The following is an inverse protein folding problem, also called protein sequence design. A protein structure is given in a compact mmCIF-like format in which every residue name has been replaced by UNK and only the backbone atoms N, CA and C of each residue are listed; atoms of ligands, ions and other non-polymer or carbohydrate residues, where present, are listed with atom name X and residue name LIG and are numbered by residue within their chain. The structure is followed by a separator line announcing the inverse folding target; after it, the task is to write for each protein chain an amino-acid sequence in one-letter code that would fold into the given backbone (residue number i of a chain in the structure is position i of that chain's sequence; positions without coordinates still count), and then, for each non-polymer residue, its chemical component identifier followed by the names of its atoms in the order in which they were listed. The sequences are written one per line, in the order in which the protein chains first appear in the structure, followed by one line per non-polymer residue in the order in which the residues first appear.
data_IF_530678625605
#
_entry.id   IF_530678625605
#
_cell.length_a   1.000
_cell.length_b   1.000
_cell.length_c   1.000
_cell.angle_alpha   90.00
_cell.angle_beta   90.00
_cell.angle_gamma   90.00
#
_symmetry.space_group_name_H-M   'P 1'
#
loop_
_entity.id
_entity.type
_entity.pdbx_description
1 polymer ?
#
# COMPACT_ATOMS: atom_id res chain seq x y z
N UNK A 1 -6.20 6.05 -0.26
CA UNK A 1 -5.46 5.49 1.30
C UNK A 1 -3.95 5.96 1.01
N UNK A 2 -3.38 6.68 1.84
CA UNK A 2 -1.78 7.09 1.75
C UNK A 2 -0.93 6.12 2.35
N UNK A 3 0.10 5.78 1.78
CA UNK A 3 1.25 5.41 2.11
C UNK A 3 1.54 6.19 2.71
N UNK A 4 2.42 5.38 4.05
CA UNK A 4 3.78 6.29 4.86
C UNK A 4 5.16 6.02 4.25
N UNK A 5 6.15 6.77 4.49
CA UNK A 5 7.40 6.69 4.41
C UNK A 5 8.11 7.00 5.61
N UNK A 6 8.66 5.64 5.96
CA UNK A 6 9.37 5.75 7.52
C UNK A 6 11.04 5.18 6.86
N UNK A 7 11.47 6.23 8.13
CA UNK A 7 13.09 6.36 8.07
C UNK A 7 13.73 5.05 9.12
N UNK A 8 14.70 4.54 8.61
CA UNK A 8 15.38 3.44 9.25
C UNK A 8 14.97 1.95 9.76
N UNK A 9 13.59 2.07 10.24
CA UNK A 9 13.08 0.57 9.90
C UNK A 9 11.66 0.99 9.99
N UNK A 10 10.73 -0.16 9.48
CA UNK A 10 9.47 -0.76 9.22
C UNK A 10 8.50 0.23 10.43
N UNK A 11 9.58 0.30 11.68
CA UNK A 11 8.39 0.89 12.50
C UNK A 11 9.11 2.68 12.99
N UNK A 12 9.76 2.99 12.53
CA UNK A 12 10.70 4.34 12.50
C UNK A 12 9.95 5.57 11.96
N UNK A 13 10.54 6.80 12.38
CA UNK A 13 9.65 7.62 11.90
C UNK A 13 9.13 7.99 10.87
N UNK A 14 7.64 8.62 11.19
CA UNK A 14 6.89 9.09 9.77
C UNK A 14 7.56 10.42 9.08
N UNK A 15 8.23 9.95 7.91
CA UNK A 15 9.07 11.23 7.10
C UNK A 15 8.44 11.84 6.14
N UNK A 16 7.53 11.06 5.28
CA UNK A 16 6.41 11.39 3.93
C UNK A 16 5.69 10.30 3.70
N UNK A 17 4.76 10.78 2.57
CA UNK A 17 3.53 9.99 2.35
C UNK A 17 3.62 10.07 0.66
N UNK A 18 2.72 8.97 0.46
CA UNK A 18 2.97 8.93 -0.92
C UNK A 18 1.31 8.42 -1.07
N UNK A 19 0.74 9.38 -2.18
CA UNK A 19 -0.52 9.13 -2.68
C UNK A 19 -0.84 7.72 -3.47
N UNK A 20 -2.19 7.24 -3.60
CA UNK A 20 -2.65 6.64 -4.52
C UNK A 20 -2.90 7.09 -5.57
N UNK A 21 -2.95 6.07 -6.79
CA UNK A 21 -3.13 6.67 -8.28
C UNK A 21 -5.02 6.94 -8.38
N UNK A 22 -5.68 7.34 -9.27
CA UNK A 22 -7.01 7.43 -8.90
C UNK A 22 -7.73 6.26 -9.90
N UNK A 23 -6.88 5.82 -11.06
CA UNK A 23 -7.21 4.62 -11.28
C UNK A 23 -7.31 3.19 -10.13
N UNK A 24 -6.70 3.10 -9.52
CA UNK A 24 -6.37 2.26 -8.32
C UNK A 24 -7.36 2.00 -7.89
N UNK A 25 -7.60 3.24 -7.41
CA UNK A 25 -9.38 3.77 -6.14
C UNK A 25 -10.92 2.60 -6.77
N UNK A 26 -10.41 3.06 -8.23
CA UNK A 26 -11.67 2.35 -9.68
C UNK A 26 -11.28 0.63 -9.42
N UNK A 27 -9.78 0.31 -9.86
CA UNK A 27 -9.94 -1.26 -9.18
C UNK A 27 -10.02 -1.78 -8.18
N UNK A 28 -9.92 -1.18 -7.01
CA UNK A 28 -10.35 -1.20 -5.60
C UNK A 28 -11.65 -1.53 -5.49
N UNK A 29 -12.43 -0.26 -5.76
CA UNK A 29 -13.86 -0.87 -5.89
C UNK A 29 -14.32 -1.64 -6.42
N UNK A 30 -13.64 -2.42 -8.08
CA UNK A 30 -14.13 -3.30 -8.96
C UNK A 30 -14.19 -4.58 -8.58
N UNK A 31 -12.85 -4.68 -7.27
CA UNK A 31 -12.46 -5.68 -6.49
C UNK A 31 -13.42 -6.30 -5.60
N UNK A 32 -13.65 -5.01 -4.58
CA UNK A 32 -15.06 -5.03 -3.61
C UNK A 32 -16.18 -5.85 -3.77
N UNK A 33 -16.50 -5.00 -5.40
CA UNK A 33 -17.77 -5.39 -5.44
C UNK A 33 -17.89 -7.12 -6.07
N UNK A 34 -16.68 -7.71 -6.88
CA UNK A 34 -16.39 -9.06 -7.30
C UNK A 34 -16.50 -10.01 -6.05
N UNK A 35 -15.96 -9.51 -4.96
CA UNK A 35 -16.39 -10.25 -3.88
C UNK A 35 -17.27 -10.67 -3.54
N UNK A 36 -17.98 -9.06 -3.02
CA UNK A 36 -19.35 -9.53 -2.71
C UNK A 36 -20.58 -9.89 -3.36
N UNK A 37 -20.22 -9.90 -4.97
CA UNK A 37 -20.85 -10.66 -5.88
C UNK A 37 -20.89 -12.53 -5.59
N UNK A 38 -20.06 -12.83 -5.51
CA UNK A 38 -19.65 -14.11 -5.39
C UNK A 38 -20.05 -15.17 -3.89
N UNK A 39 -19.90 -13.81 -3.27
CA UNK A 39 -20.63 -14.39 -1.44
C UNK A 39 -22.48 -14.47 -2.04
N UNK A 40 -22.25 -13.30 -2.58
CA UNK A 40 -23.84 -13.30 -2.41
C UNK A 40 -25.04 -14.02 -3.29
N UNK A 41 -24.07 -14.86 -4.21
CA UNK A 41 -24.19 -15.98 -5.31
C UNK A 41 -24.48 -17.19 -4.50
N UNK A 42 -23.72 -17.41 -3.24
CA UNK A 42 -23.15 -18.06 -2.23
C UNK A 42 -22.83 -19.56 -3.21
N UNK A 43 -21.42 -18.61 -3.88
CA UNK A 43 -20.30 -19.78 -4.11
C UNK A 43 -19.55 -19.88 -3.46
N UNK A 44 -19.00 -19.25 -2.64
CA UNK A 44 -18.20 -19.01 -2.05
C UNK A 44 -18.26 -18.54 -0.46
N UNK A 45 -17.53 -18.96 0.88
CA UNK A 45 -17.93 -18.47 2.20
C UNK A 45 -16.59 -17.50 2.61
N UNK A 46 -17.22 -16.20 3.12
CA UNK A 46 -15.79 -15.32 4.07
C UNK A 46 -15.17 -16.13 5.10
N UNK A 47 -14.32 -16.74 5.09
CA UNK A 47 -13.65 -17.32 6.54
C UNK A 47 -13.37 -16.19 7.40
N UNK A 48 -12.07 -15.41 6.85
CA UNK A 48 -11.59 -13.92 7.19
C UNK A 48 -11.55 -12.94 6.62
N UNK A 49 -11.76 -11.67 7.03
CA UNK A 49 -11.42 -10.79 6.43
C UNK A 49 -10.79 -9.95 7.61
N UNK A 50 -9.99 -8.93 6.76
CA UNK A 50 -9.05 -7.79 8.33
C UNK A 50 -8.20 -6.88 6.73
N UNK A 51 -7.36 -6.39 7.24
CA UNK A 51 -6.17 -5.63 6.93
C UNK A 51 -4.64 -6.01 7.68
N UNK A 52 -3.71 -6.09 6.81
CA UNK A 52 -2.43 -6.07 7.21
C UNK A 52 -1.62 -4.95 7.07
N UNK A 53 -0.35 -4.71 7.84
CA UNK A 53 0.62 -3.51 7.25
C UNK A 53 1.22 -4.33 6.69
N UNK A 54 1.89 -3.92 5.06
CA UNK A 54 2.93 -4.05 4.95
C UNK A 54 3.79 -3.10 4.71
N UNK A 55 5.15 -3.24 4.57
CA UNK A 55 6.38 -2.85 4.70
C UNK A 55 7.33 -3.25 4.39
N UNK A 56 8.20 -2.49 2.96
CA UNK A 56 8.16 -2.92 1.96
C UNK A 56 9.79 -1.96 1.84
N UNK A 57 11.31 -2.19 2.09
CA UNK A 57 12.27 -1.68 2.75
C UNK A 57 13.05 -1.35 1.06
N UNK A 58 13.71 0.26 1.80
CA UNK A 58 14.64 0.49 0.16
C UNK A 58 15.64 0.84 0.96
N UNK A 59 16.65 0.91 0.44
CA UNK A 59 18.11 1.30 0.31
C UNK A 59 18.22 2.37 0.76
N UNK A 60 17.71 3.57 -0.11
CA UNK A 60 17.85 5.03 -0.53
C UNK A 60 16.42 5.50 -0.87
N UNK A 61 16.59 6.54 -1.08
CA UNK A 61 15.71 7.49 -1.84
C UNK A 61 15.41 7.19 -2.74
N UNK A 62 16.77 7.60 -3.86
CA UNK A 62 16.78 6.90 -5.50
C UNK A 62 15.95 5.89 -5.75
N UNK A 63 16.42 4.50 -4.94
CA UNK A 63 15.40 3.24 -5.05
C UNK A 63 14.07 3.11 -5.15
N UNK A 64 13.78 3.95 -3.78
CA UNK A 64 12.61 4.24 -3.27
C UNK A 64 12.05 5.17 -4.98
N UNK A 65 12.77 6.38 -5.30
CA UNK A 65 11.78 6.63 -6.88
C UNK A 65 11.43 5.78 -7.56
N UNK A 66 13.14 5.38 -8.03
CA UNK A 66 12.74 4.16 -9.56
C UNK A 66 11.45 3.24 -8.68
N UNK A 67 11.69 2.44 -7.92
CA UNK A 67 10.24 1.60 -7.70
C UNK A 67 9.06 2.60 -7.92
N UNK A 68 8.84 3.89 -7.25
CA UNK A 68 7.51 4.80 -7.97
C UNK A 68 7.26 5.00 -9.28
N UNK A 69 8.14 5.35 -9.89
CA UNK A 69 8.13 5.46 -11.10
C UNK A 69 7.68 4.52 -11.65
N UNK A 70 7.91 3.32 -11.58
CA UNK A 70 7.12 1.69 -12.05
C UNK A 70 5.77 1.09 -11.66
N UNK A 71 5.98 2.14 -10.51
CA UNK A 71 4.63 1.27 -9.76
C UNK A 71 3.05 2.27 -10.24
N UNK A 72 1.83 0.99 -10.19
CA UNK A 72 0.90 1.45 -11.03
C UNK A 72 0.20 1.75 -9.83
N UNK A 73 0.02 1.66 -8.85
CA UNK A 73 -0.53 2.02 -7.60
C UNK A 73 -0.59 3.46 -6.87
N UNK A 74 1.01 3.79 -6.60
CA UNK A 74 1.20 4.54 -5.93
C UNK A 74 1.58 6.20 -6.90
N UNK A 75 1.55 7.47 -6.48
CA UNK A 75 1.49 8.36 -7.27
C UNK A 75 3.14 8.57 -7.26
N UNK A 76 3.69 8.78 -8.42
CA UNK A 76 4.84 8.66 -8.49
C UNK A 76 5.78 9.86 -7.80
N UNK A 77 5.29 9.93 -6.38
CA UNK A 77 6.37 11.40 -5.71
C UNK A 77 5.99 10.98 -4.38
N UNK A 78 6.83 11.10 -3.37
CA UNK A 78 7.03 11.45 -2.00
C UNK A 78 6.35 12.70 -2.20
N UNK A 79 5.83 12.67 -1.22
CA UNK A 79 5.59 14.09 -0.56
C UNK A 79 5.94 14.15 0.94
N UNK A 80 7.53 14.97 1.26
CA UNK A 80 8.10 14.92 2.18
C UNK A 80 7.99 15.76 3.21
N UNK A 81 7.73 15.22 4.32
CA UNK A 81 7.86 16.19 5.53
C UNK A 81 9.33 16.83 6.54
N UNK A 82 10.35 16.46 5.95
CA UNK A 82 11.45 16.44 6.16
C UNK A 82 12.71 17.19 5.37
N UNK A 83 13.30 17.96 6.01
CA UNK A 83 14.46 18.19 4.83
C UNK A 83 15.18 17.20 4.20
N UNK A 84 16.15 17.52 3.07
CA UNK A 84 16.90 16.19 2.73
C UNK A 84 18.16 15.37 3.06
N UNK A 85 18.64 15.96 4.28
CA UNK A 85 19.54 15.49 4.88
C UNK A 85 18.99 14.26 5.63
N UNK A 86 17.66 14.25 6.15
CA UNK A 86 16.70 13.31 7.30
C UNK A 86 16.18 12.68 6.43
N UNK A 87 16.52 12.08 4.86
CA UNK A 87 15.84 11.15 4.17
C UNK A 87 16.78 10.16 3.83
N UNK A 88 18.10 10.43 4.04
CA UNK A 88 19.28 9.61 4.20
C UNK A 88 18.92 7.84 4.83
N UNK A 89 19.92 7.09 4.32
CA UNK A 89 19.52 6.11 4.76
C UNK A 89 18.57 5.34 4.12
N UNK A 90 18.21 4.04 5.01
CA UNK A 90 16.91 3.21 4.67
C UNK A 90 15.89 3.48 4.85
N UNK A 91 14.69 3.40 3.71
CA UNK A 91 13.92 3.98 3.98
C UNK A 91 12.52 2.82 4.28
N UNK A 92 11.61 2.76 4.52
CA UNK A 92 10.07 2.07 4.46
C UNK A 92 8.83 2.40 3.98
N UNK A 93 8.18 2.17 2.62
CA UNK A 93 7.28 2.00 2.51
C UNK A 93 5.66 1.08 3.21
N UNK A 94 5.09 1.91 4.21
CA UNK A 94 4.06 1.33 4.85
C UNK A 94 2.83 1.50 4.22
N UNK A 95 2.37 0.65 3.71
CA UNK A 95 0.48 0.61 3.36
C UNK A 95 -0.60 -0.20 3.77
N UNK A 96 -1.07 -0.21 4.11
CA UNK A 96 -2.33 -1.18 4.24
C UNK A 96 -2.89 -2.08 3.54
N UNK A 97 -2.92 -3.20 3.36
CA UNK A 97 -3.64 -4.03 2.45
C UNK A 97 -4.81 -4.88 2.96
N UNK A 98 -6.18 -4.81 2.44
CA UNK A 98 -7.00 -5.15 2.73
C UNK A 98 -7.29 -6.95 2.34
N UNK A 99 -7.47 -7.58 3.20
CA UNK A 99 -7.62 -9.11 2.79
C UNK A 99 -8.95 -9.70 3.47
N UNK A 100 -9.33 -10.79 2.13
CA UNK A 100 -10.79 -11.30 2.84
C UNK A 100 -10.29 -12.89 1.91
N UNK A 101 -10.48 -14.05 3.19
CA UNK A 101 -10.38 -15.31 2.61
C UNK A 101 -11.33 -15.86 2.18
N UNK A 102 -11.75 -16.64 1.21
CA UNK A 102 -12.50 -17.31 0.64
C UNK A 102 -12.38 -18.72 0.84
N UNK A 103 -13.51 -19.83 1.06
CA UNK A 103 -13.67 -20.78 0.99
C UNK A 103 -14.89 -21.46 0.09
N UNK A 104 -14.48 -22.52 -0.78
CA UNK A 104 -15.39 -22.94 -1.51
C UNK A 104 -16.64 -23.21 -0.81
N UNK A 105 -18.20 -23.30 -1.45
CA UNK A 105 -18.94 -23.72 -0.20
C UNK A 105 -19.14 -24.90 -0.55
#
# INVERSE_FOLDING_TARGET
MSARVRARSATGRVIGTIGSQRPTKSDDTHSDHAVADVLRRGLFTSRRRGRLWHAIPFEDAGELQDYLDDHLRFSHRVRWRVPRAARAGRLFVERAVRFEVLELR
#
